data_IF_559395851925
#
_entry.id   IF_559395851925
#
_cell.length_a   1.000
_cell.length_b   1.000
_cell.length_c   1.000
_cell.angle_alpha   90.00
_cell.angle_beta   90.00
_cell.angle_gamma   90.00
#
_symmetry.space_group_name_H-M   'P 1'
#
loop_
_entity.id
_entity.type
_entity.pdbx_description
1 polymer ?
#
# COMPACT_ATOMS: atom_id res chain seq x y z
N UNK A 1 -42.30 0.43 5.68
CA UNK A 1 -41.42 -0.75 5.95
C UNK A 1 -40.98 -1.13 4.49
N UNK A 2 -40.31 -2.10 4.43
CA UNK A 2 -39.75 -2.79 3.22
C UNK A 2 -40.23 -4.60 3.50
N UNK A 3 -40.76 -4.91 1.65
CA UNK A 3 -40.92 -6.07 1.95
C UNK A 3 -39.24 -7.22 1.78
N UNK A 4 -39.46 -8.67 3.05
CA UNK A 4 -38.41 -9.15 2.80
C UNK A 4 -38.45 -9.79 1.61
N UNK A 5 -39.31 -9.97 0.54
CA UNK A 5 -39.45 -10.62 -0.88
C UNK A 5 -38.71 -9.56 -1.96
N UNK A 6 -38.81 -8.33 -1.49
CA UNK A 6 -37.89 -7.44 -2.26
C UNK A 6 -36.61 -6.97 -2.11
N UNK A 7 -35.88 -7.96 -1.37
CA UNK A 7 -34.00 -8.02 -0.95
C UNK A 7 -33.54 -9.04 -1.96
N UNK A 8 -32.62 -8.22 -3.02
CA UNK A 8 -32.31 -9.30 -4.08
C UNK A 8 -30.29 -9.20 -3.77
N UNK A 9 -29.64 -9.77 -3.50
CA UNK A 9 -28.31 -10.36 -3.67
C UNK A 9 -27.81 -9.69 -5.11
N UNK A 10 -27.04 -9.10 -5.40
CA UNK A 10 -26.79 -8.29 -6.87
C UNK A 10 -24.88 -8.34 -6.47
N UNK A 11 -23.62 -9.16 -7.79
CA UNK A 11 -23.23 -9.15 -7.70
C UNK A 11 -22.04 -9.94 -6.46
N UNK A 12 -20.62 -9.66 -5.69
CA UNK A 12 -19.78 -10.03 -4.84
C UNK A 12 -19.04 -9.11 -3.76
N UNK A 13 -19.63 -9.15 -2.78
CA UNK A 13 -18.69 -8.01 -1.91
C UNK A 13 -17.63 -8.84 -0.83
N UNK A 14 -16.71 -7.92 -0.85
CA UNK A 14 -15.47 -8.44 0.19
C UNK A 14 -15.24 -7.57 1.24
N UNK A 15 -15.30 -7.56 2.26
CA UNK A 15 -14.54 -6.79 3.40
C UNK A 15 -13.22 -6.95 4.06
N UNK A 16 -12.26 -6.09 3.82
CA UNK A 16 -11.10 -6.55 4.85
C UNK A 16 -10.70 -5.26 5.83
N UNK A 17 -10.49 -6.23 7.20
CA UNK A 17 -10.17 -5.34 8.13
C UNK A 17 -9.13 -4.57 8.86
N UNK A 18 -8.71 -3.29 8.35
CA UNK A 18 -8.00 -2.69 8.38
C UNK A 18 -7.44 -2.55 10.49
N UNK A 19 -5.94 -2.92 10.83
CA UNK A 19 -6.41 -2.92 12.38
C UNK A 19 -4.66 -2.42 12.36
N UNK A 20 -4.45 -1.76 13.37
CA UNK A 20 -3.40 -1.24 14.18
C UNK A 20 -2.45 -2.28 14.61
N UNK A 21 -1.59 -2.85 13.45
CA UNK A 21 -1.36 -4.07 14.17
C UNK A 21 0.59 -4.39 13.36
N UNK A 22 1.39 -4.91 13.80
CA UNK A 22 2.78 -5.40 13.19
C UNK A 22 2.44 -7.01 12.69
N UNK A 23 2.32 -7.05 11.32
CA UNK A 23 2.43 -8.17 10.76
C UNK A 23 3.84 -8.81 11.11
N UNK A 24 4.56 -8.16 11.26
CA UNK A 24 6.50 -8.59 10.97
C UNK A 24 6.39 -9.12 12.18
N UNK A 25 5.89 -8.61 13.48
CA UNK A 25 6.22 -8.97 14.90
C UNK A 25 4.71 -9.94 15.33
N UNK A 26 4.12 -10.90 14.47
CA UNK A 26 2.99 -11.25 14.14
C UNK A 26 2.04 -10.49 14.69
N UNK A 27 1.69 -9.66 14.11
CA UNK A 27 0.44 -8.81 14.51
C UNK A 27 -0.11 -8.63 16.12
N UNK A 28 1.27 -8.28 16.52
CA UNK A 28 0.98 -7.42 17.77
C UNK A 28 0.66 -5.63 17.65
N UNK A 29 -0.10 -5.43 18.43
CA UNK A 29 -1.20 -4.22 18.42
C UNK A 29 0.18 -3.31 18.27
N UNK A 30 -0.26 -2.13 17.64
CA UNK A 30 0.54 -0.90 17.68
C UNK A 30 -0.21 0.36 17.76
N UNK A 31 0.74 0.77 18.56
CA UNK A 31 -0.60 1.99 19.50
C UNK A 31 0.12 3.39 18.62
N UNK A 32 -0.03 4.53 18.78
CA UNK A 32 0.12 6.19 18.80
C UNK A 32 -0.38 6.43 17.93
N UNK A 33 -0.52 7.77 17.32
CA UNK A 33 -1.15 8.56 16.55
C UNK A 33 -1.00 8.57 15.09
N UNK A 34 -2.06 8.62 14.39
CA UNK A 34 -2.08 8.02 13.18
C UNK A 34 -1.89 10.16 13.36
N UNK A 35 -0.63 9.65 12.09
CA UNK A 35 0.24 11.12 11.95
C UNK A 35 -0.52 11.62 10.28
N UNK A 36 -0.69 10.80 9.42
CA UNK A 36 -1.59 10.99 7.84
C UNK A 36 -2.46 10.12 7.84
N UNK A 37 -3.60 10.53 7.68
CA UNK A 37 -4.30 9.43 7.31
C UNK A 37 -5.52 9.55 5.89
N UNK A 38 -5.70 9.07 4.79
CA UNK A 38 -6.62 8.89 3.63
C UNK A 38 -7.14 7.81 3.15
N UNK A 39 -8.19 7.99 3.27
CA UNK A 39 -9.07 6.88 2.97
C UNK A 39 -8.93 6.72 1.45
N UNK A 40 -9.19 5.29 0.94
CA UNK A 40 -9.34 4.84 -0.55
C UNK A 40 -10.70 4.76 -1.38
N UNK A 41 -10.85 5.82 -2.17
CA UNK A 41 -12.18 6.00 -2.74
C UNK A 41 -12.40 5.57 -4.09
N UNK A 42 -13.26 4.77 -4.78
CA UNK A 42 -13.59 4.28 -5.94
C UNK A 42 -15.12 4.16 -6.15
N UNK A 43 -15.25 3.67 -7.14
CA UNK A 43 -16.50 2.37 -7.39
C UNK A 43 -16.62 1.36 -7.01
N UNK A 44 -17.57 1.18 -6.30
CA UNK A 44 -18.11 -0.20 -5.51
C UNK A 44 -17.29 -0.45 -4.08
N UNK A 45 -16.12 0.84 -3.66
CA UNK A 45 -15.41 0.92 -2.82
C UNK A 45 -16.30 1.97 -1.65
N UNK A 46 -16.64 1.45 -0.22
CA UNK A 46 -16.98 2.07 0.83
C UNK A 46 -15.94 1.31 1.93
N UNK A 47 -15.40 2.74 3.06
CA UNK A 47 -14.95 2.71 3.83
C UNK A 47 -15.72 2.57 5.08
N UNK A 48 -15.42 1.84 6.03
CA UNK A 48 -16.39 2.33 7.71
C UNK A 48 -15.04 2.69 8.51
N UNK A 49 -14.75 4.10 8.59
CA UNK A 49 -13.87 4.44 9.57
C UNK A 49 -14.20 4.13 10.75
N UNK A 50 -13.20 4.42 11.69
CA UNK A 50 -13.57 4.40 13.41
C UNK A 50 -12.09 5.86 13.74
N UNK A 51 -11.74 6.23 13.13
CA UNK A 51 -10.91 7.23 13.03
C UNK A 51 -10.50 8.07 12.16
N UNK A 52 -9.57 9.30 12.59
CA UNK A 52 -9.89 10.72 11.51
C UNK A 52 -8.17 10.83 12.00
N UNK A 53 -7.32 11.69 10.61
CA UNK A 53 -6.33 12.10 10.84
C UNK A 53 -6.07 12.71 12.10
N UNK A 54 -4.83 12.52 12.67
CA UNK A 54 -5.13 12.90 15.05
C UNK A 54 -4.95 12.02 15.45
N UNK A 55 -6.33 11.05 15.49
CA UNK A 55 -7.00 10.29 16.57
C UNK A 55 -5.70 9.65 16.67
N UNK A 56 -5.38 9.73 18.14
CA UNK A 56 -4.88 7.96 18.98
C UNK A 56 -5.46 6.67 18.99
N UNK A 57 -4.50 5.47 18.51
CA UNK A 57 -4.55 4.49 18.95
C UNK A 57 -4.53 3.85 20.20
N UNK A 58 -5.07 3.55 21.21
CA UNK A 58 -4.87 3.30 22.28
C UNK A 58 -4.89 1.30 22.26
N UNK A 59 -4.07 1.11 23.30
CA UNK A 59 -4.42 -0.36 23.63
C UNK A 59 -5.61 -0.63 24.55
N UNK A 60 -5.87 0.01 24.72
CA UNK A 60 -6.96 -0.21 25.76
C UNK A 60 -8.82 -0.71 25.21
N UNK A 61 -8.57 -0.60 23.52
CA UNK A 61 -9.52 -1.04 22.58
C UNK A 61 -9.19 -1.65 21.60
N UNK A 62 -9.82 -2.33 21.04
CA UNK A 62 -9.88 -3.14 19.51
C UNK A 62 -8.90 -1.97 18.72
N UNK A 63 -8.08 -2.22 17.98
CA UNK A 63 -6.79 -1.28 17.08
C UNK A 63 -7.34 -1.60 15.88
N UNK A 64 -8.94 -1.72 15.55
CA UNK A 64 -9.96 -1.94 14.63
C UNK A 64 -9.27 -0.33 13.74
N UNK A 65 -8.50 -0.16 13.08
CA UNK A 65 -8.69 1.37 12.47
C UNK A 65 -10.06 1.83 11.29
N UNK A 66 -10.00 0.66 10.42
CA UNK A 66 -11.24 1.11 9.64
C UNK A 66 -11.63 -0.71 8.95
N UNK A 67 -12.99 -0.35 7.98
CA UNK A 67 -13.63 -1.75 7.68
C UNK A 67 -13.39 -0.99 5.95
N UNK A 68 -12.60 -1.81 4.99
CA UNK A 68 -12.74 -1.35 3.67
C UNK A 68 -13.35 -2.85 2.71
N UNK A 69 -14.62 -2.07 2.31
CA UNK A 69 -15.63 -2.94 2.07
C UNK A 69 -15.65 -2.80 0.29
N UNK A 70 -15.34 -3.62 -0.61
CA UNK A 70 -15.40 -3.67 -2.36
C UNK A 70 -16.33 -4.74 -2.94
N UNK A 71 -17.84 -3.89 -4.02
CA UNK A 71 -18.55 -4.72 -3.85
C UNK A 71 -18.13 -4.27 -5.51
N UNK A 72 -18.59 -5.96 -6.13
CA UNK A 72 -18.27 -6.11 -7.88
C UNK A 72 -19.54 -6.91 -8.61
N UNK A 73 -19.26 -6.89 -9.88
CA UNK A 73 -20.47 -7.64 -10.41
C UNK A 73 -20.04 -9.04 -10.54
N UNK A 74 -18.69 -9.63 -9.94
CA UNK A 74 -18.28 -11.25 -9.65
C UNK A 74 -17.28 -10.65 -8.37
N UNK A 75 -16.88 -11.86 -7.79
CA UNK A 75 -15.84 -12.46 -7.11
C UNK A 75 -14.66 -11.52 -7.68
N UNK A 76 -14.15 -11.90 -8.63
CA UNK A 76 -12.90 -11.58 -9.40
C UNK A 76 -12.67 -9.78 -9.51
N UNK A 77 -13.86 -9.29 -9.53
CA UNK A 77 -13.90 -7.86 -9.96
C UNK A 77 -14.27 -7.50 -8.28
N UNK A 78 -14.60 -7.89 -7.43
CA UNK A 78 -14.61 -7.53 -5.65
C UNK A 78 -13.14 -7.71 -5.43
N UNK A 79 -12.41 -8.68 -5.90
CA UNK A 79 -10.97 -8.73 -5.05
C UNK A 79 -10.36 -7.70 -6.11
N UNK A 80 -10.00 -7.37 -6.83
CA UNK A 80 -9.02 -6.43 -7.86
C UNK A 80 -9.51 -5.01 -7.23
N UNK A 81 -11.04 -4.35 -6.84
CA UNK A 81 -11.48 -3.31 -6.37
C UNK A 81 -10.89 -2.94 -4.98
N UNK A 82 -11.20 -4.13 -4.39
CA UNK A 82 -9.98 -4.13 -2.78
C UNK A 82 -8.72 -4.43 -3.07
N UNK A 83 -8.15 -4.91 -3.29
CA UNK A 83 -6.66 -4.83 -3.64
C UNK A 83 -6.13 -3.24 -4.04
N UNK A 84 -6.81 -2.77 -5.14
CA UNK A 84 -6.39 -1.18 -5.56
C UNK A 84 -7.18 -0.11 -4.09
N UNK A 85 -8.27 -0.30 -3.79
CA UNK A 85 -8.42 -0.04 -2.70
C UNK A 85 -7.38 0.06 -1.40
N UNK A 86 -7.02 -1.06 -1.29
CA UNK A 86 -5.74 -1.01 -0.21
C UNK A 86 -4.55 -0.53 -0.84
N UNK A 87 -4.19 -0.34 -1.84
CA UNK A 87 -2.79 -0.15 -2.27
C UNK A 87 -3.11 1.78 -2.30
N UNK A 88 -4.36 2.16 -2.63
CA UNK A 88 -4.44 3.88 -2.80
C UNK A 88 -4.62 3.83 -1.09
N UNK A 89 -4.78 2.82 0.30
CA UNK A 89 -4.65 3.27 1.62
C UNK A 89 -3.84 3.99 2.25
N UNK A 90 -3.54 5.48 2.73
CA UNK A 90 -2.31 6.03 2.76
C UNK A 90 -2.55 5.70 4.61
N UNK A 91 -2.18 5.34 5.48
CA UNK A 91 -2.25 5.39 6.63
C UNK A 91 -0.12 5.84 7.22
N UNK A 92 -0.05 6.46 7.79
CA UNK A 92 1.13 6.76 8.58
C UNK A 92 0.96 7.21 10.57
N UNK A 93 1.75 6.56 10.88
CA UNK A 93 2.36 6.50 12.42
C UNK A 93 2.02 4.87 12.91
N UNK A 94 0.87 4.51 13.00
CA UNK A 94 1.31 3.36 13.92
C UNK A 94 1.50 1.83 12.62
N UNK A 95 2.50 1.08 13.42
CA UNK A 95 2.15 -0.04 12.11
C UNK A 95 0.52 -0.47 11.77
N UNK A 96 0.44 -1.12 10.86
CA UNK A 96 -0.74 -1.31 10.50
C UNK A 96 -0.74 -2.64 9.48
N UNK A 97 -1.74 -3.51 9.13
CA UNK A 97 -2.05 -4.60 7.92
C UNK A 97 -1.82 -4.52 6.82
N UNK A 98 -2.17 -3.76 6.45
CA UNK A 98 -2.89 -2.80 4.64
C UNK A 98 -2.04 -3.70 3.85
N UNK A 99 -0.69 -3.69 4.08
CA UNK A 99 0.57 -4.46 3.07
C UNK A 99 -0.01 -5.97 3.13
N UNK A 100 -0.60 -6.64 4.64
CA UNK A 100 -0.55 -8.15 4.58
C UNK A 100 -1.90 -8.49 3.95
N UNK A 101 -2.93 -7.52 3.94
CA UNK A 101 -4.56 -7.62 3.88
C UNK A 101 -4.06 -7.97 1.99
N UNK A 102 -3.38 -6.28 1.33
CA UNK A 102 -3.18 -6.62 -0.30
C UNK A 102 -2.50 -7.53 -0.55
N UNK A 103 -1.34 -8.21 0.19
CA UNK A 103 -1.03 -9.46 0.00
C UNK A 103 -2.06 -10.62 -0.55
N UNK A 104 -2.73 -10.92 0.44
CA UNK A 104 -3.80 -12.21 0.16
C UNK A 104 -4.99 -11.77 -0.90
N UNK A 105 -4.89 -10.15 -1.12
CA UNK A 105 -5.77 -10.02 -2.78
C UNK A 105 -5.06 -10.63 -3.49
N UNK A 106 -3.90 -10.51 -3.40
CA UNK A 106 -3.12 -10.71 -4.86
C UNK A 106 -2.85 -12.48 -4.66
N UNK A 107 -3.34 -13.20 -3.47
CA UNK A 107 -2.61 -14.47 -3.84
C UNK A 107 -3.63 -15.90 -4.83
N UNK A 108 -2.60 -16.34 -5.39
CA UNK A 108 -3.25 -17.16 -6.32
C UNK A 108 -4.59 -18.13 -5.67
N UNK A 109 -4.33 -18.70 -4.29
CA UNK A 109 -5.41 -19.77 -3.40
C UNK A 109 -6.58 -18.67 -3.56
N UNK A 110 -6.34 -17.24 -2.97
CA UNK A 110 -7.16 -16.54 -2.42
C UNK A 110 -8.35 -16.00 -3.75
N UNK A 111 -7.35 -15.80 -4.69
CA UNK A 111 -8.28 -15.80 -6.04
C UNK A 111 -8.83 -16.84 -6.84
N UNK A 112 -8.70 -18.19 -6.29
CA UNK A 112 -9.24 -19.50 -6.77
C UNK A 112 -10.30 -19.97 -5.56
N UNK A 113 -10.56 -19.19 -4.62
CA UNK A 113 -11.38 -19.06 -3.82
C UNK A 113 -11.44 -20.33 -2.91
N UNK A 114 -9.67 -21.47 -2.76
CA UNK A 114 -9.61 -22.19 -2.57
C UNK A 114 -9.34 -22.05 -0.95
N UNK A 115 -10.07 -21.50 -0.47
CA UNK A 115 -10.10 -21.22 1.22
C UNK A 115 -10.25 -22.07 1.86
N UNK A 116 -9.39 -21.87 3.57
CA UNK A 116 -10.21 -22.98 4.40
C UNK A 116 -9.59 -22.12 6.30
N UNK A 117 -10.26 -22.35 6.92
CA UNK A 117 -9.59 -21.56 7.94
C UNK A 117 -8.55 -21.65 8.16
N UNK A 118 -7.44 -22.27 8.03
CA UNK A 118 -6.11 -22.08 8.15
C UNK A 118 -5.05 -21.57 7.34
N UNK A 119 -6.15 -21.17 6.28
CA UNK A 119 -5.26 -20.44 5.01
C UNK A 119 -4.30 -19.39 5.62
N UNK A 120 -4.84 -18.67 5.78
CA UNK A 120 -3.58 -17.47 6.27
C UNK A 120 -2.05 -18.60 7.02
N UNK A 121 -2.30 -19.12 7.82
CA UNK A 121 -1.24 -20.34 8.87
C UNK A 121 -0.20 -20.72 7.48
N UNK A 122 -1.06 -21.12 6.99
CA UNK A 122 -0.38 -22.49 5.61
C UNK A 122 0.20 -21.16 4.78
N UNK A 123 -0.16 -20.17 4.17
CA UNK A 123 0.10 -19.42 3.10
C UNK A 123 1.01 -18.01 3.66
N UNK A 124 1.13 -17.83 4.78
CA UNK A 124 1.89 -16.71 5.57
C UNK A 124 2.82 -17.10 6.36
N UNK A 125 2.30 -17.95 7.44
CA UNK A 125 2.52 -18.52 8.51
C UNK A 125 1.96 -17.47 10.03
N UNK A 126 3.11 -16.91 11.28
CA UNK A 126 2.91 -16.46 12.14
C UNK A 126 3.06 -15.05 12.16
N UNK A 127 3.97 -15.12 10.79
CA UNK A 127 4.37 -13.62 10.13
C UNK A 127 4.81 -13.21 9.07
N UNK A 128 4.28 -11.92 8.81
CA UNK A 128 4.32 -11.49 7.63
C UNK A 128 5.48 -10.40 6.99
N UNK A 129 6.35 -10.58 6.61
CA UNK A 129 7.70 -9.96 6.47
C UNK A 129 7.76 -8.82 4.90
N UNK A 130 6.55 -8.91 4.54
CA UNK A 130 6.05 -8.06 2.89
C UNK A 130 6.10 -9.45 1.89
N UNK A 131 6.15 -8.79 0.60
CA UNK A 131 6.41 -9.56 -0.24
C UNK A 131 7.71 -9.53 -1.20
N UNK A 132 8.55 -10.27 -1.55
CA UNK A 132 9.90 -9.59 -2.11
C UNK A 132 9.07 -9.62 -3.95
N UNK A 133 9.86 -8.14 -3.85
CA UNK A 133 9.75 -7.61 -5.25
C UNK A 133 10.10 -8.22 -6.35
N UNK A 134 9.21 -8.71 -7.38
CA UNK A 134 10.12 -9.18 -8.79
C UNK A 134 10.69 -8.77 -9.09
N UNK A 135 11.72 -9.04 -10.48
CA UNK A 135 12.89 -8.32 -10.76
C UNK A 135 12.47 -7.40 -11.89
N UNK A 136 10.92 -6.97 -12.34
CA UNK A 136 10.66 -6.19 -13.12
C UNK A 136 9.98 -5.07 -11.75
N UNK A 137 9.28 -5.48 -11.00
CA UNK A 137 9.14 -4.37 -9.69
C UNK A 137 10.11 -3.33 -9.14
N UNK A 138 11.34 -4.46 -9.38
CA UNK A 138 12.77 -4.14 -8.30
C UNK A 138 13.11 -2.99 -9.58
N UNK A 139 13.23 -2.73 -10.63
CA UNK A 139 13.82 -2.20 -11.67
C UNK A 139 12.83 -0.93 -11.75
N UNK A 140 11.47 -0.84 -11.56
CA UNK A 140 10.50 -0.24 -11.47
C UNK A 140 10.83 0.47 -10.05
N UNK A 141 10.73 0.33 -9.06
CA UNK A 141 10.97 0.86 -7.24
C UNK A 141 12.42 1.50 -7.71
N UNK A 142 13.70 1.53 -8.19
CA UNK A 142 14.75 1.71 -8.60
C UNK A 142 14.51 2.86 -9.05
N UNK A 143 14.00 2.87 -10.31
CA UNK A 143 13.59 4.06 -11.43
C UNK A 143 13.06 4.86 -10.69
N UNK A 144 12.03 4.81 -9.88
CA UNK A 144 11.17 5.70 -9.02
C UNK A 144 12.49 6.60 -7.71
N UNK A 145 13.37 5.28 -7.35
CA UNK A 145 13.70 6.22 -6.31
C UNK A 145 15.21 6.92 -6.84
N UNK A 146 15.68 6.66 -8.26
CA UNK A 146 16.69 8.00 -9.00
C UNK A 146 15.81 8.94 -9.10
N UNK A 147 14.37 8.67 -10.21
CA UNK A 147 13.76 9.66 -10.22
C UNK A 147 13.43 11.10 -8.93
N UNK A 148 13.08 10.35 -8.32
CA UNK A 148 12.44 11.61 -6.95
C UNK A 148 13.37 11.92 -6.59
N UNK A 149 15.19 11.31 -5.82
CA UNK A 149 16.19 11.74 -5.88
C UNK A 149 16.77 12.53 -6.48
N UNK A 150 16.52 12.74 -7.93
CA UNK A 150 16.86 13.72 -9.44
C UNK A 150 15.85 15.26 -9.02
N UNK A 151 14.74 14.68 -8.82
CA UNK A 151 13.65 15.96 -8.69
C UNK A 151 14.62 16.55 -7.34
N UNK A 152 14.91 16.02 -6.18
CA UNK A 152 15.03 16.65 -4.99
C UNK A 152 16.52 17.58 -5.03
N UNK A 153 17.35 16.92 -6.17
CA UNK A 153 18.66 17.57 -5.88
C UNK A 153 18.60 18.83 -7.14
N UNK A 154 17.24 18.67 -8.01
CA UNK A 154 16.95 19.73 -8.77
C UNK A 154 16.36 21.07 -8.13
N UNK A 155 15.52 20.69 -7.37
CA UNK A 155 14.96 21.85 -6.33
C UNK A 155 15.73 22.31 -4.95
N UNK A 156 16.97 21.93 -4.82
CA UNK A 156 17.55 22.17 -4.13
C UNK A 156 18.84 22.76 -5.10
N UNK A 157 18.79 22.78 -6.24
CA UNK A 157 19.78 23.77 -7.05
C UNK A 157 18.81 25.04 -7.52
N UNK A 158 17.79 25.12 -6.98
CA UNK A 158 16.95 26.52 -7.23
C UNK A 158 17.16 27.56 -5.92
N UNK A 159 17.65 26.93 -4.84
CA UNK A 159 17.50 28.29 -3.35
C UNK A 159 18.42 29.20 -3.80
N UNK A 160 17.86 30.19 -3.32
CA UNK A 160 18.56 31.64 -3.42
C UNK A 160 19.73 31.79 -2.51
N UNK A 161 20.70 32.37 -2.54
CA UNK A 161 21.81 33.00 -1.95
C UNK A 161 23.29 31.99 -2.53
N UNK A 162 22.91 30.96 -3.23
CA UNK A 162 24.17 30.15 -3.69
C UNK A 162 25.29 31.18 -3.91
N UNK A 163 26.25 30.53 -3.83
CA UNK A 163 27.41 31.36 -4.54
C UNK A 163 27.40 31.08 -6.03
N UNK A 164 27.87 32.52 -6.54
CA UNK A 164 28.09 32.93 -7.80
C UNK A 164 28.75 31.67 -8.64
N UNK A 165 28.48 31.18 -9.61
CA UNK A 165 28.82 30.00 -10.26
C UNK A 165 28.68 28.47 -9.70
N UNK A 166 28.48 28.14 -8.87
CA UNK A 166 28.09 26.82 -8.39
C UNK A 166 26.89 26.45 -8.29
N UNK A 167 27.06 25.20 -9.20
CA UNK A 167 25.99 24.42 -10.08
C UNK A 167 26.35 23.15 -9.55
N UNK A 168 24.78 22.69 -8.74
CA UNK A 168 25.12 20.86 -8.15
C UNK A 168 25.10 20.29 -9.12
N UNK A 169 25.81 19.18 -9.64
CA UNK A 169 26.07 18.10 -10.31
C UNK A 169 24.94 17.01 -10.04
N UNK A 170 24.15 16.95 -11.04
CA UNK A 170 23.21 15.69 -10.72
C UNK A 170 23.80 14.24 -11.37
N UNK A 171 24.46 13.34 -10.87
CA UNK A 171 24.89 12.56 -11.52
C UNK A 171 23.83 11.48 -12.63
N UNK A 172 24.64 11.09 -13.66
CA UNK A 172 24.06 10.20 -14.44
C UNK A 172 24.30 8.83 -14.50
N UNK A 173 24.61 8.83 -13.54
CA UNK A 173 24.95 7.12 -12.87
C UNK A 173 24.64 6.89 -11.33
N UNK A 174 23.84 6.36 -11.37
CA UNK A 174 22.98 5.71 -9.73
C UNK A 174 23.61 4.47 -9.21
N UNK A 175 23.41 4.05 -8.25
CA UNK A 175 23.60 2.73 -7.27
C UNK A 175 22.44 2.73 -6.39
N UNK A 176 21.80 2.15 -6.08
CA UNK A 176 20.18 1.42 -5.85
C UNK A 176 20.42 0.50 -4.83
N UNK A 177 20.00 0.13 -4.01
CA UNK A 177 20.40 -0.90 -3.04
C UNK A 177 18.52 -0.99 -2.20
N UNK A 178 17.99 -2.49 -2.40
CA UNK A 178 16.96 -2.62 -2.54
C UNK A 178 17.21 -4.08 -1.53
N UNK A 179 16.94 -4.08 0.09
CA UNK A 179 17.72 -4.99 0.50
C UNK A 179 18.91 -5.47 0.74
N UNK A 180 19.59 -6.40 0.34
CA UNK A 180 20.76 -7.31 0.30
C UNK A 180 21.12 -6.75 -1.05
N UNK A 181 19.91 -6.62 -2.24
CA UNK A 181 20.91 -6.11 -3.43
C UNK A 181 20.62 -5.02 -3.84
N UNK A 182 21.89 -4.89 -4.97
CA UNK A 182 22.34 -3.62 -5.23
C UNK A 182 22.31 -3.90 -6.71
N UNK A 183 21.52 -2.35 -7.54
CA UNK A 183 21.40 -2.11 -9.01
C UNK A 183 22.17 -0.79 -9.40
N UNK A 184 22.83 -1.32 -10.27
CA UNK A 184 22.96 0.33 -11.26
C UNK A 184 22.25 0.88 -12.05
N UNK A 185 22.16 2.10 -11.99
CA UNK A 185 20.90 2.58 -13.14
C UNK A 185 21.51 4.14 -13.19
N UNK A 186 21.41 3.81 -14.82
CA UNK A 186 21.24 5.34 -15.26
C UNK A 186 20.44 5.50 -16.17
N UNK A 187 20.00 7.07 -15.88
CA UNK A 187 18.66 7.63 -16.69
C UNK A 187 18.95 7.23 -18.39
N UNK A 188 18.19 7.15 -18.76
CA UNK A 188 17.90 6.57 -20.53
C UNK A 188 17.37 7.95 -20.94
N UNK A 189 18.55 9.16 -21.71
CA UNK A 189 18.47 9.29 -22.67
C UNK A 189 17.34 9.27 -23.96
N UNK A 190 16.04 9.26 -23.52
CA UNK A 190 15.06 9.34 -24.67
C UNK A 190 15.18 11.04 -24.85
N UNK A 191 15.71 11.22 -26.17
CA UNK A 191 15.57 12.15 -27.21
C UNK A 191 14.16 12.23 -27.69
N UNK A 192 13.68 12.80 -26.85
CA UNK A 192 12.37 13.57 -27.80
C UNK A 192 12.56 14.66 -28.52
N UNK A 193 12.77 14.14 -29.76
CA UNK A 193 12.57 14.91 -30.42
C UNK A 193 11.04 15.36 -31.12
N UNK A 194 10.50 16.78 -30.92
CA UNK A 194 9.08 17.49 -31.11
C UNK A 194 9.45 17.41 -32.57
#
# INVERSE_FOLDING_TARGET
GFDQGAVRFTGWAIEARVYAEDPARGFLPSTGRLIHYVEPAGPGVRVDSGVVEGSEIAMFYDPLIAKVCAHGSDRAEAIARLGDALDGFVIRGPSHNVAFLAAIMHHRRFKAGALSTDFIAAEFGDRFEGLAPSGSSRAALAAVAVGLRRIEMARAAQISGRLANWTPRIPDEWVVRLGEETSRCAPSRRTTTW
#
